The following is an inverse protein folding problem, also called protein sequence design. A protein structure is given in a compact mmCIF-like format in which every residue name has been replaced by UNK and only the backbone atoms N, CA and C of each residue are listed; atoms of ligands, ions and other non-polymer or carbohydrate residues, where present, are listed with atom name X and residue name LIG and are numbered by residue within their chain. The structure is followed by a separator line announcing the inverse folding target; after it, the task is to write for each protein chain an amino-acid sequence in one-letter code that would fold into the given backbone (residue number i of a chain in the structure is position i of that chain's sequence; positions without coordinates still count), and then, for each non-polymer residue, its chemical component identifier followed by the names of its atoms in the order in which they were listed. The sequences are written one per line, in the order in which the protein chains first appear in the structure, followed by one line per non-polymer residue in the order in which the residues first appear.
data_IF_636001812883
#
_entry.id   IF_636001812883
#
_cell.length_a   1.000
_cell.length_b   1.000
_cell.length_c   1.000
_cell.angle_alpha   90.00
_cell.angle_beta   90.00
_cell.angle_gamma   90.00
#
_symmetry.space_group_name_H-M   'P 1'
#
loop_
_entity.id
_entity.type
_entity.pdbx_description
1 polymer ?
#
# COMPACT_ATOMS: atom_id res chain seq x y z
N UNK A 1 -8.91 3.38 29.19
CA UNK A 1 -10.68 2.40 29.02
C UNK A 1 -10.77 2.81 27.06
N UNK A 2 -9.85 2.42 26.31
CA UNK A 2 -10.04 2.51 24.84
C UNK A 2 -10.83 1.56 24.53
N UNK A 3 -10.61 0.27 24.57
CA UNK A 3 -11.68 -0.65 24.18
C UNK A 3 -12.88 -0.95 24.63
N UNK A 4 -13.52 0.14 25.43
CA UNK A 4 -15.56 -0.07 25.55
C UNK A 4 -15.65 1.06 24.53
N UNK A 5 -14.53 2.10 23.94
CA UNK A 5 -15.02 2.93 23.11
C UNK A 5 -14.86 2.85 21.63
N UNK A 6 -14.53 1.65 21.75
CA UNK A 6 -14.11 1.24 20.03
C UNK A 6 -14.68 -0.50 20.41
N UNK A 7 -15.83 -1.14 20.45
CA UNK A 7 -16.16 -2.15 20.13
C UNK A 7 -15.79 -2.12 18.46
N UNK A 8 -14.72 -3.54 18.90
CA UNK A 8 -14.16 -3.71 17.25
C UNK A 8 -15.32 -4.73 16.93
N UNK A 9 -15.86 -4.97 16.01
CA UNK A 9 -16.41 -6.16 15.13
C UNK A 9 -15.25 -6.46 14.53
N UNK A 10 -15.15 -8.09 14.49
CA UNK A 10 -14.50 -8.86 14.48
C UNK A 10 -15.05 -8.56 12.60
N UNK A 11 -13.97 -8.26 11.59
CA UNK A 11 -14.24 -7.53 10.58
C UNK A 11 -13.61 -9.17 9.47
N UNK A 12 -13.27 -9.87 10.26
CA UNK A 12 -12.48 -11.57 9.26
C UNK A 12 -11.58 -11.38 8.86
N UNK A 13 -11.37 -11.51 7.56
CA UNK A 13 -9.87 -11.83 6.98
C UNK A 13 -9.61 -10.36 6.83
N UNK A 14 -8.32 -9.99 6.94
CA UNK A 14 -7.98 -8.92 6.41
C UNK A 14 -7.79 -8.92 4.79
N UNK A 15 -8.84 -8.22 3.92
CA UNK A 15 -8.19 -7.97 2.50
C UNK A 15 -7.76 -7.05 2.31
N UNK A 16 -7.96 -5.69 2.95
CA UNK A 16 -7.48 -4.77 2.13
C UNK A 16 -6.90 -3.44 3.23
N UNK A 17 -5.94 -3.08 3.39
CA UNK A 17 -5.09 -1.89 4.41
C UNK A 17 -4.48 -0.76 3.08
N UNK A 18 -5.05 0.19 3.81
CA UNK A 18 -3.95 1.23 3.26
C UNK A 18 -3.91 1.29 1.55
N UNK A 19 -4.47 0.76 0.54
CA UNK A 19 -4.46 0.35 -0.34
C UNK A 19 -3.38 -0.55 -1.04
N UNK A 20 -3.12 -1.26 0.25
CA UNK A 20 -2.47 -2.88 0.25
C UNK A 20 -3.64 -4.04 -0.08
N UNK A 21 -3.42 -4.96 -0.91
CA UNK A 21 -4.82 -6.10 -1.29
C UNK A 21 -4.07 -7.37 -0.59
N UNK A 22 -4.70 -8.12 0.08
CA UNK A 22 -4.46 -9.17 0.53
C UNK A 22 -5.05 -10.57 -0.01
N UNK A 23 -4.36 -11.19 -0.15
CA UNK A 23 -5.28 -12.36 -0.88
C UNK A 23 -4.56 -13.64 0.05
N UNK A 24 -4.96 -14.93 0.11
CA UNK A 24 -4.67 -15.84 1.31
C UNK A 24 -5.24 -17.01 -0.06
N UNK A 25 -3.85 -17.65 -0.11
CA UNK A 25 -4.09 -19.18 -0.86
C UNK A 25 -3.82 -20.52 0.95
N UNK A 26 -4.21 -21.75 0.74
CA UNK A 26 -3.90 -22.52 1.78
C UNK A 26 -2.65 -22.30 2.32
N UNK A 27 -1.87 -22.23 1.90
CA UNK A 27 -0.19 -22.21 2.47
C UNK A 27 0.57 -20.82 2.79
N UNK A 28 -0.18 -20.01 1.77
CA UNK A 28 0.72 -18.55 1.49
C UNK A 28 -0.48 -17.13 1.58
N UNK A 29 0.14 -16.17 1.96
CA UNK A 29 -0.61 -14.68 1.82
C UNK A 29 0.12 -14.02 0.37
N UNK A 30 -0.99 -13.75 -0.51
CA UNK A 30 0.09 -12.46 -1.42
C UNK A 30 -0.52 -11.45 -1.07
N UNK A 31 0.51 -10.52 -1.51
CA UNK A 31 0.26 -9.17 -1.01
C UNK A 31 0.43 -8.17 -2.34
N UNK A 32 -0.24 -7.26 -2.47
CA UNK A 32 -0.53 -6.63 -3.82
C UNK A 32 -1.13 -4.96 -3.58
N UNK A 33 -0.38 -4.01 -4.16
CA UNK A 33 -0.35 -2.38 -4.11
C UNK A 33 -0.68 -2.24 -5.69
N UNK A 34 -1.02 -3.36 -6.70
CA UNK A 34 -1.22 -3.12 -8.02
C UNK A 34 -2.72 -1.64 -8.30
N UNK A 35 -3.18 -1.91 -7.59
CA UNK A 35 -4.90 -1.02 -7.83
C UNK A 35 -4.17 0.16 -7.11
N UNK A 36 -3.58 0.47 -6.05
CA UNK A 36 -3.25 1.85 -5.41
C UNK A 36 -2.43 2.33 -6.50
N UNK A 37 -1.48 1.76 -6.73
CA UNK A 37 -0.01 2.34 -8.19
C UNK A 37 -1.12 2.61 -9.24
N UNK A 38 -1.83 1.79 -9.66
CA UNK A 38 -2.76 2.04 -10.84
C UNK A 38 -3.57 3.55 -11.08
N UNK A 39 -4.33 3.54 -9.41
CA UNK A 39 -5.31 4.31 -9.09
C UNK A 39 -4.44 6.06 -9.30
N UNK A 40 -3.42 6.07 -8.43
CA UNK A 40 -2.45 6.49 -8.01
C UNK A 40 -1.83 7.23 -9.48
N UNK A 41 -1.79 6.30 -10.46
CA UNK A 41 -0.88 6.88 -11.80
C UNK A 41 -1.99 7.27 -12.51
N UNK A 42 -3.12 7.06 -12.51
CA UNK A 42 -4.37 7.81 -13.00
C UNK A 42 -4.65 9.43 -12.20
N UNK A 43 -4.12 9.44 -11.38
CA UNK A 43 -4.83 11.18 -10.37
C UNK A 43 -3.76 11.68 -10.73
N UNK A 44 -2.50 11.29 -10.77
CA UNK A 44 -1.06 12.09 -11.53
C UNK A 44 -0.94 11.95 -12.46
N UNK A 45 -2.00 11.68 -13.73
CA UNK A 45 -1.80 11.64 -15.16
C UNK A 45 -0.89 10.93 -15.46
N UNK A 46 -0.38 10.01 -14.81
CA UNK A 46 0.42 9.28 -14.86
C UNK A 46 0.74 7.75 -15.78
N UNK A 47 -0.68 7.57 -16.15
CA UNK A 47 -0.95 6.43 -16.54
C UNK A 47 -0.34 5.98 -18.08
N UNK A 48 0.05 5.53 -18.78
CA UNK A 48 0.98 4.68 -19.99
C UNK A 48 1.82 5.83 -19.92
N UNK A 49 2.57 6.30 -19.33
CA UNK A 49 3.69 6.58 -19.55
C UNK A 49 4.87 5.82 -19.95
N UNK A 50 5.62 6.13 -20.18
CA UNK A 50 7.02 5.49 -20.55
C UNK A 50 7.75 4.50 -19.49
N UNK A 51 7.85 3.52 -19.70
CA UNK A 51 8.62 3.06 -18.47
C UNK A 51 9.89 3.04 -18.77
N UNK A 52 10.58 3.69 -17.23
CA UNK A 52 12.18 3.61 -17.61
C UNK A 52 12.63 2.37 -17.44
N UNK A 53 13.34 2.08 -18.64
CA UNK A 53 14.46 1.27 -18.57
C UNK A 53 15.74 1.29 -17.63
N UNK A 54 15.69 2.10 -16.79
CA UNK A 54 15.94 1.99 -14.95
C UNK A 54 15.62 1.67 -14.75
N UNK A 55 15.29 0.06 -13.85
CA UNK A 55 14.86 -0.15 -12.72
C UNK A 55 15.09 0.59 -11.52
N UNK A 56 14.04 1.13 -10.43
CA UNK A 56 14.38 1.69 -9.45
C UNK A 56 15.20 0.85 -8.83
N UNK A 57 15.91 0.98 -7.76
CA UNK A 57 16.94 0.03 -6.98
C UNK A 57 15.97 -0.63 -5.91
N UNK A 58 16.32 -2.26 -5.78
CA UNK A 58 15.39 -2.57 -4.58
C UNK A 58 16.04 -2.20 -3.05
N UNK A 59 14.83 -2.11 -2.15
CA UNK A 59 15.41 -1.46 -1.20
C UNK A 59 16.06 -0.14 -0.86
N UNK A 60 15.72 0.91 -2.00
CA UNK A 60 16.03 2.33 -2.29
C UNK A 60 15.84 2.95 -0.80
N UNK A 61 16.70 3.12 0.11
CA UNK A 61 16.95 4.12 1.05
C UNK A 61 15.93 5.53 0.22
N UNK A 62 14.83 5.59 0.60
CA UNK A 62 14.35 7.11 0.45
C UNK A 62 15.15 8.32 1.75
N UNK A 63 15.92 8.72 1.60
CA UNK A 63 16.72 9.71 2.26
C UNK A 63 15.65 9.96 3.34
N UNK A 64 15.69 10.06 4.67
CA UNK A 64 14.53 10.79 5.73
C UNK A 64 15.31 11.84 5.30
N UNK A 65 14.92 12.91 4.71
CA UNK A 65 14.70 14.28 4.85
C UNK A 65 13.25 14.20 5.81
N UNK A 66 14.11 14.56 7.13
CA UNK A 66 12.74 15.01 8.10
C UNK A 66 12.24 16.20 7.57
N UNK A 67 10.74 15.67 7.09
CA UNK A 67 9.47 16.39 6.86
C UNK A 67 9.37 16.93 8.35
N UNK A 68 10.34 18.37 8.79
CA UNK A 68 9.60 18.20 10.08
C UNK A 68 8.14 18.62 10.01
N UNK A 69 7.52 17.38 10.77
CA UNK A 69 6.00 17.53 10.97
C UNK A 69 5.61 18.39 12.22
N UNK A 70 6.01 19.56 12.25
CA UNK A 70 5.17 20.59 13.06
C UNK A 70 4.93 21.73 12.26
#
# INVERSE_FOLDING_TARGET
KLVAQFELKDLGKLKYFLGIEVAYSKNEIFISQRKYVLDLLKETGKLGCRISIVPIEQNHRIGIEESILL
#
